data_IF_801281734225
#
_entry.id   IF_801281734225
#
_cell.length_a   1.000
_cell.length_b   1.000
_cell.length_c   1.000
_cell.angle_alpha   90.00
_cell.angle_beta   90.00
_cell.angle_gamma   90.00
#
_symmetry.space_group_name_H-M   'P 1'
#
loop_
_entity.id
_entity.type
_entity.pdbx_description
1 polymer ?
#
# COMPACT_ATOMS: atom_id res chain seq x y z
N UNK A 1 -12.15 15.01 13.62
CA UNK A 1 -12.97 14.80 12.76
C UNK A 1 -13.50 13.52 12.69
N UNK A 2 -14.23 12.84 12.40
CA UNK A 2 -15.15 11.09 12.64
C UNK A 2 -16.05 11.24 11.23
N UNK A 3 -16.39 10.02 11.47
CA UNK A 3 -17.27 9.69 10.01
C UNK A 3 -18.60 10.09 9.74
N UNK A 4 -19.31 10.54 11.10
CA UNK A 4 -20.43 11.45 10.84
C UNK A 4 -20.16 12.88 10.30
N UNK A 5 -18.96 13.44 10.72
CA UNK A 5 -18.59 14.85 10.36
C UNK A 5 -17.83 14.52 8.83
N UNK A 6 -17.56 13.82 8.29
CA UNK A 6 -16.96 13.79 6.88
C UNK A 6 -18.21 12.98 6.21
N UNK A 7 -19.26 12.30 6.44
CA UNK A 7 -20.30 12.09 5.86
C UNK A 7 -21.51 14.03 5.13
N UNK A 8 -21.27 14.46 6.18
CA UNK A 8 -21.29 15.93 5.47
C UNK A 8 -21.13 16.65 4.46
N UNK A 9 -19.84 16.04 4.28
CA UNK A 9 -18.82 17.07 3.68
C UNK A 9 -19.25 16.74 2.26
N UNK A 10 -19.15 17.58 1.43
CA UNK A 10 -19.21 17.10 -0.68
C UNK A 10 -17.71 17.04 -0.78
N UNK A 11 -17.74 16.25 -2.04
CA UNK A 11 -16.49 15.86 -2.90
C UNK A 11 -15.64 16.71 -3.03
N UNK A 12 -16.45 17.92 -3.49
CA UNK A 12 -15.54 19.45 -3.78
C UNK A 12 -15.01 20.07 -2.51
N UNK A 13 -15.42 20.27 -1.55
CA UNK A 13 -15.34 20.48 0.27
C UNK A 13 -14.14 19.80 0.38
N UNK A 14 -13.90 18.31 0.34
CA UNK A 14 -12.72 17.30 0.32
C UNK A 14 -11.77 17.37 -0.42
N UNK A 15 -12.50 17.64 -2.22
CA UNK A 15 -11.31 17.52 -2.55
C UNK A 15 -10.41 19.24 -2.42
N UNK A 16 -10.96 20.35 -2.18
CA UNK A 16 -10.31 21.25 -1.64
C UNK A 16 -9.05 21.08 -0.45
N UNK A 17 -9.52 20.34 0.20
CA UNK A 17 -8.01 20.27 1.62
C UNK A 17 -7.33 18.68 0.70
N UNK A 18 -7.59 18.16 0.22
CA UNK A 18 -6.71 16.77 -0.76
C UNK A 18 -5.94 16.83 -1.94
N UNK A 19 -5.65 18.24 -2.26
CA UNK A 19 -5.70 19.39 -3.87
C UNK A 19 -4.35 18.14 -4.13
N UNK A 20 -3.10 18.47 -3.29
CA UNK A 20 -1.71 18.28 -3.07
C UNK A 20 -1.57 16.32 -3.29
N UNK A 21 -3.00 15.54 -3.34
CA UNK A 21 -2.66 14.20 -3.55
C UNK A 21 -2.82 14.23 -4.87
N UNK A 22 -2.33 12.78 -5.67
CA UNK A 22 -2.34 11.86 -6.28
C UNK A 22 -3.83 11.61 -6.67
N UNK A 23 -4.08 11.86 -7.74
CA UNK A 23 -5.93 11.16 -8.10
C UNK A 23 -6.86 11.91 -7.18
N UNK A 24 -6.62 13.01 -6.79
CA UNK A 24 -7.65 13.96 -5.64
C UNK A 24 -8.97 13.72 -6.13
N UNK A 25 -9.31 14.07 -7.37
CA UNK A 25 -11.06 13.98 -7.97
C UNK A 25 -11.92 12.43 -7.50
N UNK A 26 -10.86 11.83 -7.90
CA UNK A 26 -11.32 10.33 -7.57
C UNK A 26 -11.18 10.18 -6.33
N UNK A 27 -10.22 10.32 -5.28
CA UNK A 27 -10.12 10.23 -3.61
C UNK A 27 -11.36 11.51 -3.15
N UNK A 28 -11.80 12.31 -3.53
CA UNK A 28 -12.37 13.18 -2.64
C UNK A 28 -14.18 12.38 -2.87
N UNK A 29 -14.44 12.03 -4.19
CA UNK A 29 -15.67 11.32 -4.14
C UNK A 29 -15.59 9.80 -3.87
N UNK A 30 -14.78 9.40 -3.67
CA UNK A 30 -14.79 7.91 -2.98
C UNK A 30 -14.67 8.26 -1.24
N UNK A 31 -14.17 9.22 -0.94
CA UNK A 31 -14.17 9.75 0.71
C UNK A 31 -15.63 10.03 1.11
N UNK A 32 -16.41 10.60 -0.21
CA UNK A 32 -17.76 11.39 0.05
C UNK A 32 -18.81 10.33 0.57
N UNK A 33 -18.15 9.60 -0.37
CA UNK A 33 -19.25 8.19 -0.42
C UNK A 33 -19.13 7.27 0.68
N UNK A 34 -17.51 6.75 0.63
CA UNK A 34 -17.52 5.99 2.11
C UNK A 34 -18.29 5.98 3.52
N UNK A 35 -17.53 7.73 3.86
CA UNK A 35 -17.97 8.13 4.82
C UNK A 35 -19.26 7.86 4.93
N UNK A 36 -20.34 8.27 4.20
CA UNK A 36 -21.83 7.69 4.20
C UNK A 36 -22.48 6.44 4.38
N UNK A 37 -21.30 5.68 3.47
CA UNK A 37 -21.71 4.09 3.84
C UNK A 37 -21.09 3.62 5.51
N UNK A 38 -20.15 4.01 5.79
CA UNK A 38 -19.66 3.73 7.26
C UNK A 38 -21.10 4.43 8.29
N UNK A 39 -21.74 5.72 7.79
CA UNK A 39 -22.53 6.41 8.99
C UNK A 39 -24.09 4.95 8.93
N UNK A 40 -24.06 4.90 7.83
CA UNK A 40 -25.00 4.05 7.44
C UNK A 40 -25.39 2.55 7.68
N UNK A 41 -24.03 2.12 7.43
CA UNK A 41 -24.16 0.61 7.40
C UNK A 41 -23.07 -0.13 8.77
N UNK A 42 -22.44 0.98 9.35
CA UNK A 42 -21.10 0.37 10.21
C UNK A 42 -21.75 1.26 11.24
N UNK A 43 -22.51 2.16 11.61
CA UNK A 43 -22.67 3.09 13.04
C UNK A 43 -21.61 4.16 13.06
N UNK A 44 -20.66 4.35 12.06
CA UNK A 44 -20.10 5.83 11.73
C UNK A 44 -18.86 4.70 12.02
N UNK A 45 -18.20 3.27 12.54
CA UNK A 45 -17.17 2.57 12.82
C UNK A 45 -16.74 2.27 11.65
N UNK A 46 -15.22 1.60 11.36
CA UNK A 46 -14.34 1.37 10.61
C UNK A 46 -14.66 -0.21 10.33
N UNK A 47 -14.98 -1.10 9.85
CA UNK A 47 -15.18 -2.71 9.74
C UNK A 47 -13.75 -3.05 9.71
N UNK A 48 -14.00 -4.28 10.61
CA UNK A 48 -13.00 -5.34 10.98
C UNK A 48 -13.14 -6.59 10.28
N UNK A 49 -13.20 -6.49 8.79
CA UNK A 49 -13.44 -7.64 7.56
C UNK A 49 -12.74 -6.93 6.46
N UNK A 50 -11.47 -8.04 5.93
CA UNK A 50 -11.29 -7.53 3.91
C UNK A 50 -12.77 -7.25 3.53
N UNK A 51 -13.62 -8.08 3.61
CA UNK A 51 -14.76 -7.96 2.31
C UNK A 51 -15.53 -6.65 2.80
N UNK A 52 -15.88 -6.37 3.64
CA UNK A 52 -16.77 -5.27 3.98
C UNK A 52 -16.06 -4.01 3.87
N UNK A 53 -14.72 -4.43 4.18
CA UNK A 53 -13.14 -2.61 3.64
C UNK A 53 -13.32 -2.70 2.17
N UNK A 54 -13.31 -3.89 1.60
CA UNK A 54 -13.04 -4.08 0.13
C UNK A 54 -13.97 -3.44 -0.71
N UNK A 55 -15.93 -3.65 -0.09
CA UNK A 55 -17.17 -3.42 -0.93
C UNK A 55 -17.01 -1.95 -0.76
N UNK A 56 -16.37 -1.01 0.00
CA UNK A 56 -16.34 0.37 0.67
C UNK A 56 -15.30 1.09 -1.02
N UNK A 57 -16.20 2.38 -1.69
CA UNK A 57 -15.14 2.67 -2.95
C UNK A 57 -14.04 3.85 -2.40
N UNK A 58 -13.11 3.41 -3.43
CA UNK A 58 -11.81 3.62 -3.10
C UNK A 58 -10.95 2.72 -2.54
N UNK A 59 -11.25 2.22 -1.45
CA UNK A 59 -10.96 0.55 -1.02
C UNK A 59 -10.61 -0.67 -1.54
N UNK A 60 -9.47 -0.43 -2.37
CA UNK A 60 -8.87 -1.74 -2.64
C UNK A 60 -7.86 -2.58 -1.48
N UNK A 61 -7.58 -3.98 -2.05
CA UNK A 61 -7.12 -5.01 -1.53
C UNK A 61 -5.48 -4.22 -0.52
N UNK A 62 -5.00 -3.78 -1.27
CA UNK A 62 -4.05 -2.89 -0.77
C UNK A 62 -4.42 -2.31 0.78
N UNK A 63 -5.46 -0.83 0.27
CA UNK A 63 -5.88 -0.38 1.60
C UNK A 63 -6.74 -1.17 2.93
N UNK A 64 -7.79 -1.73 2.20
CA UNK A 64 -7.70 -2.78 3.07
C UNK A 64 -6.64 -3.45 4.02
N UNK A 65 -5.79 -4.00 3.25
CA UNK A 65 -4.85 -4.74 3.98
C UNK A 65 -4.43 -3.54 5.01
N UNK A 66 -3.48 -2.23 4.95
CA UNK A 66 -3.23 -1.48 5.84
C UNK A 66 -4.23 -1.10 6.61
N UNK A 67 -5.12 -1.46 6.71
CA UNK A 67 -6.27 -0.92 7.90
C UNK A 67 -6.26 -2.28 8.80
N UNK A 68 -6.36 -2.62 7.80
CA UNK A 68 -6.36 -4.51 8.97
C UNK A 68 -4.92 -4.45 10.03
N UNK A 69 -3.89 -4.12 8.87
CA UNK A 69 -2.91 -4.42 9.91
C UNK A 69 -2.60 -3.52 10.49
N UNK A 70 -2.55 -1.86 10.60
CA UNK A 70 -2.33 -0.95 11.36
C UNK A 70 -3.46 -0.39 12.05
N UNK A 71 -4.81 -0.37 11.85
CA UNK A 71 -6.09 0.09 12.65
C UNK A 71 -6.22 -1.02 13.39
N UNK A 72 -6.39 -2.46 12.93
CA UNK A 72 -6.71 -4.05 13.93
C UNK A 72 -5.38 -4.33 14.43
N UNK A 73 -4.17 -4.81 13.95
CA UNK A 73 -2.90 -5.51 14.03
C UNK A 73 -2.94 -6.64 13.47
N UNK A 74 -4.23 -6.97 12.34
CA UNK A 74 -4.08 -7.94 11.78
C UNK A 74 -3.11 -8.36 10.75
N UNK A 75 -2.26 -9.23 10.85
CA UNK A 75 -0.88 -9.65 9.91
C UNK A 75 -1.42 -9.62 8.70
N UNK A 76 -0.99 -8.75 8.23
CA UNK A 76 -0.99 -8.49 6.11
C UNK A 76 0.61 -7.95 5.73
N UNK A 77 0.37 -7.83 4.40
CA UNK A 77 1.45 -7.31 4.19
C UNK A 77 1.03 -7.25 2.72
N UNK A 78 0.67 -5.48 3.18
CA UNK A 78 0.28 -4.69 2.18
C UNK A 78 1.19 -4.62 0.79
N UNK A 79 1.18 -5.38 -0.54
CA UNK A 79 2.31 -4.44 -1.22
C UNK A 79 1.65 -3.64 -1.90
N UNK A 80 2.81 -2.02 -1.90
CA UNK A 80 2.81 -1.28 -2.88
C UNK A 80 3.91 -1.28 -4.25
N UNK A 81 3.56 -0.35 -5.01
CA UNK A 81 4.29 0.07 -5.96
C UNK A 81 6.29 0.08 -5.79
N UNK A 82 5.84 0.62 -4.30
CA UNK A 82 8.05 0.52 -3.92
C UNK A 82 8.04 -0.80 -3.18
N UNK A 83 7.31 -1.83 -2.83
CA UNK A 83 7.50 -3.46 -2.23
C UNK A 83 7.37 -4.01 -3.61
N UNK A 84 6.91 -4.20 -4.50
CA UNK A 84 6.87 -4.82 -5.47
C UNK A 84 7.90 -4.36 -6.37
N UNK A 85 8.65 -3.22 -6.69
CA UNK A 85 9.61 -2.90 -7.01
C UNK A 85 10.86 -3.23 -6.59
N UNK A 86 11.40 -3.32 -5.61
CA UNK A 86 12.21 -3.65 -4.19
C UNK A 86 12.24 -4.99 -4.20
N UNK A 87 11.37 -5.84 -4.15
CA UNK A 87 11.16 -7.47 -3.95
C UNK A 87 11.33 -7.97 -4.99
N UNK A 88 11.28 -6.90 -6.65
CA UNK A 88 12.13 -7.81 -7.87
C UNK A 88 13.33 -7.02 -7.67
N UNK A 89 14.04 -6.44 -7.47
CA UNK A 89 15.23 -5.86 -7.70
C UNK A 89 16.40 -6.83 -6.59
N UNK A 90 15.42 -7.05 -5.49
CA UNK A 90 16.35 -7.86 -4.28
C UNK A 90 15.60 -9.69 -4.60
N UNK A 91 15.10 -9.82 -5.92
CA UNK A 91 15.29 -11.27 -6.29
C UNK A 91 14.14 -11.97 -5.29
N UNK A 92 13.46 -11.62 -4.50
CA UNK A 92 12.41 -11.80 -3.61
C UNK A 92 10.84 -12.42 -4.44
N UNK A 93 10.56 -12.23 -5.66
CA UNK A 93 9.83 -12.53 -6.41
C UNK A 93 10.09 -12.23 -7.90
N UNK A 94 9.69 -13.09 -8.40
CA UNK A 94 9.19 -12.88 -9.84
C UNK A 94 8.43 -11.62 -10.72
N UNK A 95 7.82 -11.09 -9.97
CA UNK A 95 7.18 -9.68 -10.23
C UNK A 95 6.23 -9.84 -11.26
N UNK A 96 5.86 -10.87 -11.10
CA UNK A 96 4.33 -11.18 -12.57
C UNK A 96 3.33 -9.89 -12.20
N UNK A 97 2.79 -9.75 -11.03
CA UNK A 97 1.96 -8.96 -10.44
C UNK A 97 2.37 -9.11 -8.82
N UNK A 98 1.43 -7.73 -7.94
CA UNK A 98 1.13 -7.07 -6.59
C UNK A 98 0.85 -8.65 -6.08
N UNK A 99 -0.08 -9.28 -6.77
CA UNK A 99 -0.75 -10.71 -5.91
C UNK A 99 0.68 -11.68 -5.79
N UNK A 100 1.33 -11.57 -6.69
CA UNK A 100 2.17 -13.19 -6.55
C UNK A 100 3.63 -12.44 -6.01
N UNK A 101 3.43 -11.08 -5.76
CA UNK A 101 4.89 -10.85 -4.83
C UNK A 101 4.33 -10.98 -3.28
N UNK A 102 3.05 -10.28 -3.05
CA UNK A 102 2.31 -10.50 -1.78
C UNK A 102 2.38 -12.13 -1.33
N UNK A 103 2.00 -12.83 -2.06
CA UNK A 103 2.14 -14.29 -1.58
C UNK A 103 3.71 -14.66 -1.58
N UNK A 104 4.66 -14.22 -2.29
CA UNK A 104 6.30 -14.59 -2.36
C UNK A 104 6.47 -14.26 -0.98
N UNK A 105 6.22 -12.47 -0.48
CA UNK A 105 6.80 -12.51 0.59
C UNK A 105 6.37 -13.06 1.80
N UNK A 106 4.89 -13.53 1.73
CA UNK A 106 4.42 -14.40 3.09
C UNK A 106 4.88 -15.34 2.81
N UNK A 107 5.07 -15.98 1.91
CA UNK A 107 5.78 -17.12 1.99
C UNK A 107 7.23 -17.31 2.82
N UNK A 108 7.84 -16.26 2.36
CA UNK A 108 9.78 -16.05 2.54
C UNK A 108 9.39 -15.89 4.29
N UNK A 109 8.86 -14.86 4.77
CA UNK A 109 8.96 -14.21 5.64
C UNK A 109 7.64 -14.38 6.97
N UNK A 110 8.36 -14.40 8.05
CA UNK A 110 7.29 -14.84 9.28
C UNK A 110 6.31 -14.26 9.45
N UNK A 111 4.71 -14.80 9.69
CA UNK A 111 3.53 -14.03 10.03
C UNK A 111 3.42 -12.96 10.99
N UNK A 112 4.48 -12.98 11.27
CA UNK A 112 4.73 -12.30 12.79
C UNK A 112 5.40 -10.76 12.89
N UNK A 113 6.23 -10.63 11.78
CA UNK A 113 6.94 -9.85 10.82
C UNK A 113 5.82 -9.12 9.83
N UNK A 114 5.41 -9.19 9.75
CA UNK A 114 4.59 -8.69 8.26
C UNK A 114 4.64 -7.25 8.19
N UNK A 115 3.83 -6.94 9.27
CA UNK A 115 3.11 -5.26 9.65
C UNK A 115 3.96 -4.46 9.73
N UNK A 116 5.28 -4.85 10.26
CA UNK A 116 6.53 -4.04 10.56
C UNK A 116 7.75 -4.04 9.15
N UNK A 117 7.68 -5.24 8.64
CA UNK A 117 8.53 -5.71 7.08
C UNK A 117 7.80 -4.70 5.99
N UNK A 118 7.00 -4.42 5.52
CA UNK A 118 5.94 -3.97 4.69
C UNK A 118 6.58 -2.44 4.99
N UNK A 119 6.44 -2.09 6.13
CA UNK A 119 6.63 -0.44 6.63
C UNK A 119 8.02 0.15 6.23
N UNK A 120 8.89 -1.00 6.97
CA UNK A 120 10.48 -0.92 6.00
C UNK A 120 10.63 -0.99 4.95
N UNK A 121 10.33 -1.79 4.45
CA UNK A 121 10.77 -1.61 2.50
C UNK A 121 10.27 -0.57 2.11
N UNK A 122 8.95 -0.10 2.77
CA UNK A 122 8.40 1.27 1.93
C UNK A 122 9.13 2.21 2.28
N UNK A 123 9.66 2.40 3.31
CA UNK A 123 10.77 3.67 3.94
C UNK A 123 12.56 3.16 3.57
N UNK A 124 12.63 1.94 2.91
CA UNK A 124 13.45 1.45 2.26
C UNK A 124 13.35 2.10 0.92
N UNK A 125 12.52 1.86 0.60
CA UNK A 125 12.54 2.03 -0.92
C UNK A 125 12.10 3.90 -1.24
N UNK A 126 11.67 4.40 -0.26
CA UNK A 126 11.35 6.22 -0.40
C UNK A 126 13.01 6.74 -0.35
N UNK A 127 13.65 6.14 0.78
CA UNK A 127 14.89 6.83 0.97
C UNK A 127 16.38 6.59 0.04
N UNK A 128 16.46 5.01 0.22
CA UNK A 128 17.83 4.07 -0.11
C UNK A 128 17.64 3.78 -1.90
N UNK A 129 16.94 2.83 -1.73
CA UNK A 129 16.23 2.40 -3.13
C UNK A 129 15.11 2.89 -4.14
N UNK A 130 15.52 4.21 -4.32
CA UNK A 130 14.99 5.18 -5.38
C UNK A 130 14.86 4.56 -6.66
N UNK A 131 13.36 4.84 -7.66
CA UNK A 131 12.83 3.95 -8.27
C UNK A 131 13.87 4.76 -10.12
N UNK A 132 14.00 5.66 -9.79
CA UNK A 132 14.77 6.18 -11.20
C UNK A 132 16.36 6.85 -10.77
N UNK A 133 16.84 5.94 -9.04
CA UNK A 133 18.16 6.20 -9.27
C UNK A 133 19.08 4.97 -8.94
N UNK A 134 18.82 4.03 -8.22
CA UNK A 134 19.01 3.09 -7.66
C UNK A 134 19.42 1.84 -8.28
N UNK A 135 18.45 1.46 -9.25
CA UNK A 135 18.09 0.47 -10.95
C UNK A 135 18.91 -0.74 -9.91
N UNK A 136 18.24 -1.21 -8.66
CA UNK A 136 19.16 -2.31 -8.06
C UNK A 136 20.78 -2.78 -8.24
N UNK A 137 21.63 -1.84 -8.33
CA UNK A 137 22.82 -1.19 -7.94
C UNK A 137 23.19 -0.80 -7.34
N UNK A 138 22.86 -0.07 -6.50
CA UNK A 138 23.42 1.26 -5.63
C UNK A 138 23.04 1.05 -4.47
N UNK A 139 22.26 1.20 -4.12
CA UNK A 139 21.72 0.62 -2.50
C UNK A 139 22.43 -0.56 -1.65
N UNK A 140 22.52 -0.74 -0.59
CA UNK A 140 23.24 -1.30 0.49
C UNK A 140 22.80 -3.08 0.14
N UNK A 141 20.92 -2.93 0.54
CA UNK A 141 20.52 -4.21 0.10
C UNK A 141 20.87 -4.93 -1.37
N UNK A 142 20.66 -3.94 -2.08
CA UNK A 142 20.96 -4.54 -3.74
C UNK A 142 22.50 -4.71 -3.77
N UNK A 143 23.11 -4.37 -3.55
CA UNK A 143 24.76 -4.62 -3.69
C UNK A 143 24.95 -6.03 -3.12
N UNK A 144 24.35 -6.44 -1.93
CA UNK A 144 24.33 -7.18 -0.90
C UNK A 144 23.83 -8.40 -1.52
N UNK A 145 22.81 -8.00 -1.67
CA UNK A 145 21.86 -8.76 -2.75
C UNK A 145 22.65 -9.60 -3.80
N UNK A 146 23.58 -8.58 -4.54
CA UNK A 146 23.54 -8.73 -5.88
C UNK A 146 25.17 -8.66 -6.10
N UNK A 147 26.67 -8.86 -5.65
CA UNK A 147 27.37 -8.20 -5.51
C UNK A 147 27.84 -7.89 -6.73
N UNK A 148 27.74 -8.97 -7.85
CA UNK A 148 28.14 -9.08 -9.17
C UNK A 148 27.47 -7.99 -9.95
N UNK A 149 26.37 -7.94 -9.88
CA UNK A 149 25.62 -7.33 -10.83
C UNK A 149 25.92 -5.81 -11.67
N UNK A 150 25.83 -6.12 -13.53
CA UNK A 150 26.46 -4.70 -13.54
C UNK A 150 25.15 -4.35 -14.36
N UNK A 151 24.10 -4.91 -14.64
CA UNK A 151 22.89 -4.26 -15.23
C UNK A 151 22.20 -3.90 -14.79
N UNK A 152 21.47 -2.68 -14.90
CA UNK A 152 19.92 -2.37 -14.08
C UNK A 152 19.00 -3.69 -14.55
N UNK A 153 18.23 -3.75 -13.16
CA UNK A 153 17.08 -4.76 -13.18
C UNK A 153 16.03 -3.49 -13.88
N UNK A 154 15.50 -4.13 -14.74
CA UNK A 154 13.81 -3.66 -15.46
C UNK A 154 12.75 -4.46 -14.50
N UNK A 155 11.92 -3.54 -13.53
CA UNK A 155 11.27 -3.86 -12.86
C UNK A 155 9.70 -4.28 -13.54
N UNK A 156 9.01 -4.85 -13.38
CA UNK A 156 7.44 -4.44 -13.96
C UNK A 156 6.58 -4.01 -12.61
N UNK A 157 5.60 -3.04 -13.55
CA UNK A 157 4.43 -2.30 -12.80
C UNK A 157 3.82 -3.07 -11.52
N UNK A 158 3.50 -2.37 -10.44
CA UNK A 158 2.40 -3.03 -9.73
C UNK A 158 1.13 -2.86 -10.31
#
# INVERSE_FOLDING_TARGET
TNAFEMAELTADEILVNIKSCGLAPKKSRAIATLSRILVDNFGGSVPESFDDLESLPGVGHKTASVVMSQGFGYPAFPVDTHIHRLAQRWGLTSGRNVVQTENDLKRLFPKARWNKLHLQIIFYGREYCLARSCFGLVCEICTTCYPRRKKPVSTKKA
#
